data_IF_161397714152
#
_entry.id   IF_161397714152
#
_cell.length_a   1.000
_cell.length_b   1.000
_cell.length_c   1.000
_cell.angle_alpha   90.00
_cell.angle_beta   90.00
_cell.angle_gamma   90.00
#
_symmetry.space_group_name_H-M   'P 1'
#
loop_
_entity.id
_entity.type
_entity.pdbx_description
1 polymer ?
#
# COMPACT_ATOMS: atom_id res chain seq x y z
N UNK A 1 -27.67 -9.22 -0.43
CA UNK A 1 -26.96 -8.27 0.09
C UNK A 1 -25.81 -8.29 -0.81
N UNK A 2 -25.32 -7.02 -0.82
CA UNK A 2 -23.95 -7.07 -1.59
C UNK A 2 -23.24 -7.51 -0.29
N UNK A 3 -21.80 -8.16 -0.32
CA UNK A 3 -20.37 -8.76 0.08
C UNK A 3 -19.89 -7.03 0.02
N UNK A 4 -19.27 -6.69 1.23
CA UNK A 4 -18.62 -5.02 1.06
C UNK A 4 -17.09 -5.79 0.44
N UNK A 5 -16.76 -4.70 0.03
CA UNK A 5 -15.50 -4.86 -1.07
C UNK A 5 -14.44 -3.61 0.02
N UNK A 6 -13.49 -4.93 0.25
CA UNK A 6 -12.23 -4.09 0.72
C UNK A 6 -11.12 -3.54 -0.26
N UNK A 7 -10.51 -2.51 0.29
CA UNK A 7 -9.18 -2.17 -0.16
C UNK A 7 -8.09 -1.90 0.18
N UNK A 8 -6.91 -2.34 -0.03
CA UNK A 8 -5.36 -2.13 0.38
C UNK A 8 -4.59 -1.39 -0.35
N UNK A 9 -4.45 -0.13 -0.05
CA UNK A 9 -3.60 0.54 -0.95
C UNK A 9 -1.92 0.28 -0.01
N UNK A 10 -0.99 0.08 -0.36
CA UNK A 10 0.64 0.21 -0.30
C UNK A 10 1.26 0.78 -0.92
N UNK A 11 1.58 1.76 -0.30
CA UNK A 11 2.51 2.90 -1.10
C UNK A 11 4.07 2.29 -0.76
N UNK A 12 4.87 1.87 -1.23
CA UNK A 12 6.24 1.64 -1.51
C UNK A 12 6.85 3.23 -1.64
N UNK A 13 8.04 3.28 -0.61
CA UNK A 13 8.93 4.71 -1.11
C UNK A 13 9.76 4.38 -2.50
N UNK A 14 9.48 4.55 -4.03
CA UNK A 14 10.13 4.44 -5.07
C UNK A 14 11.93 4.36 -4.78
N UNK A 15 12.45 4.97 -3.78
CA UNK A 15 14.24 5.20 -3.47
C UNK A 15 14.11 3.59 -3.29
N UNK A 16 13.32 2.80 -2.27
CA UNK A 16 14.05 1.82 -1.82
C UNK A 16 13.50 0.44 -2.77
N UNK A 17 12.68 0.60 -4.06
CA UNK A 17 12.41 -0.49 -5.18
C UNK A 17 13.46 -0.89 -5.60
N UNK A 18 14.07 -0.38 -6.12
CA UNK A 18 15.28 -0.82 -6.65
C UNK A 18 16.35 -1.69 -5.79
N UNK A 19 16.58 -1.31 -4.39
CA UNK A 19 17.10 -2.20 -3.54
C UNK A 19 16.50 -3.22 -3.03
N UNK A 20 15.30 -2.58 -2.56
CA UNK A 20 14.22 -4.69 -1.93
C UNK A 20 14.12 -5.37 -3.25
N UNK A 21 13.82 -5.16 -4.42
CA UNK A 21 13.73 -5.89 -5.72
C UNK A 21 15.42 -6.44 -6.22
N UNK A 22 16.29 -6.16 -5.82
CA UNK A 22 17.92 -6.46 -6.43
C UNK A 22 17.96 -7.48 -5.06
N UNK A 23 17.83 -7.58 -3.74
CA UNK A 23 17.79 -8.20 -2.32
C UNK A 23 17.05 -9.30 -2.57
N UNK A 24 15.79 -9.50 -3.77
CA UNK A 24 15.26 -10.31 -4.11
C UNK A 24 13.70 -10.27 -2.58
N UNK A 25 13.57 -9.13 -2.39
CA UNK A 25 12.16 -9.21 -1.68
C UNK A 25 11.03 -9.22 -2.16
N UNK A 26 9.92 -9.84 -1.41
CA UNK A 26 8.76 -9.91 -2.19
C UNK A 26 7.72 -8.93 -1.28
N UNK A 27 6.66 -8.32 -1.34
CA UNK A 27 5.76 -7.53 -1.10
C UNK A 27 5.20 -8.67 -0.47
N UNK A 28 4.60 -9.42 0.70
CA UNK A 28 3.82 -10.20 1.43
C UNK A 28 2.39 -9.44 2.08
N UNK A 29 1.25 -10.60 2.11
CA UNK A 29 -0.29 -10.52 2.59
C UNK A 29 -0.41 -11.57 3.11
N UNK A 30 -1.15 -11.65 4.59
CA UNK A 30 -1.53 -12.54 4.97
C UNK A 30 -2.97 -12.33 5.78
N UNK A 31 -4.08 -13.11 5.54
CA UNK A 31 -5.02 -12.94 6.26
C UNK A 31 -5.79 -13.59 7.28
N UNK A 32 -6.49 -12.98 8.48
CA UNK A 32 -6.33 -13.65 10.18
C UNK A 32 -7.78 -14.55 9.72
N UNK A 33 -7.56 -15.65 10.82
CA UNK A 33 -8.77 -16.56 10.46
C UNK A 33 -8.58 -17.44 11.99
N UNK A 34 -9.24 -17.58 12.81
CA UNK A 34 -9.13 -18.36 14.09
C UNK A 34 -8.44 -17.36 14.78
N UNK A 35 -8.15 -15.98 14.85
CA UNK A 35 -7.43 -15.74 15.45
C UNK A 35 -6.07 -15.73 14.87
N UNK A 36 -5.47 -16.70 14.10
CA UNK A 36 -4.09 -16.25 13.73
C UNK A 36 -4.42 -15.97 11.97
N UNK A 37 -2.53 -15.85 11.80
CA UNK A 37 -2.35 -15.68 10.53
C UNK A 37 -1.20 -16.85 10.11
N UNK A 38 -1.73 -18.07 9.45
CA UNK A 38 -0.79 -19.43 9.44
C UNK A 38 -0.28 -19.33 7.50
N UNK A 39 -1.10 -18.76 6.73
CA UNK A 39 -0.34 -18.99 5.41
C UNK A 39 -0.71 -17.62 4.69
N UNK A 40 0.38 -17.12 4.04
CA UNK A 40 0.46 -16.24 3.31
C UNK A 40 -0.40 -15.89 2.04
N UNK A 41 -1.74 -14.82 2.13
CA UNK A 41 -2.72 -14.83 1.38
C UNK A 41 -1.97 -14.75 -0.20
N UNK A 42 -0.94 -13.93 0.16
CA UNK A 42 -0.42 -13.11 -1.66
C UNK A 42 0.92 -13.03 -1.17
N UNK A 43 1.89 -13.18 -2.17
CA UNK A 43 3.00 -12.47 -2.67
C UNK A 43 4.13 -12.26 -3.93
N UNK A 44 3.86 -11.06 -4.15
CA UNK A 44 4.94 -10.35 -5.48
C UNK A 44 6.26 -10.09 -5.52
N UNK A 45 7.04 -10.18 -6.12
CA UNK A 45 8.05 -9.27 -6.39
C UNK A 45 8.28 -8.55 -7.50
N UNK A 46 7.38 -8.58 -7.97
CA UNK A 46 6.99 -7.10 -9.12
C UNK A 46 6.47 -6.01 -8.25
N UNK A 47 6.80 -5.41 -7.10
CA UNK A 47 5.54 -4.19 -6.82
C UNK A 47 6.33 -3.21 -6.91
N UNK A 48 5.36 -1.96 -7.52
CA UNK A 48 5.56 -0.79 -8.14
C UNK A 48 5.56 0.54 -6.25
N UNK A 49 5.93 1.23 -6.69
CA UNK A 49 5.62 2.34 -5.57
C UNK A 49 3.73 2.38 -5.02
N UNK A 50 2.89 2.08 -6.16
CA UNK A 50 1.41 1.83 -5.30
C UNK A 50 1.08 1.05 -5.86
N UNK A 51 0.49 0.02 -5.01
CA UNK A 51 0.19 -1.69 -5.12
C UNK A 51 -1.26 -1.36 -4.38
N UNK A 52 -2.26 -1.76 -5.10
CA UNK A 52 -3.34 -1.54 -4.60
C UNK A 52 -4.00 -3.35 -5.05
N UNK A 53 -4.77 -3.61 -3.67
CA UNK A 53 -5.36 -4.66 -3.43
C UNK A 53 -6.74 -4.94 -3.39
N UNK A 54 -7.36 -5.61 -3.71
CA UNK A 54 -9.17 -5.81 -3.52
C UNK A 54 -10.05 -6.87 -3.64
N UNK A 55 -10.77 -7.20 -2.26
CA UNK A 55 -10.92 -8.83 -2.38
C UNK A 55 -12.79 -8.08 -1.30
N UNK A 56 -13.76 -9.43 -1.68
CA UNK A 56 -14.96 -9.26 -1.18
C UNK A 56 -14.68 -10.50 -0.17
N UNK A 57 -15.19 -10.07 0.75
CA UNK A 57 -15.55 -11.42 2.25
C UNK A 57 -16.31 -12.41 1.73
N UNK A 58 -15.31 -13.23 0.77
CA UNK A 58 -16.00 -14.67 0.01
C UNK A 58 -14.98 -15.72 0.55
N UNK A 59 -15.30 -16.85 0.54
CA UNK A 59 -14.51 -17.63 0.91
C UNK A 59 -14.76 -19.72 0.36
N UNK A 60 -13.88 -20.04 0.55
CA UNK A 60 -14.20 -21.64 0.51
C UNK A 60 -13.42 -22.73 1.49
N UNK A 61 -14.19 -23.72 1.87
CA UNK A 61 -13.46 -24.54 2.73
C UNK A 61 -12.55 -25.64 1.96
N UNK A 62 -11.83 -26.51 2.21
CA UNK A 62 -10.66 -27.35 1.67
C UNK A 62 -10.35 -28.35 2.75
N UNK A 63 -9.92 -29.59 2.25
CA UNK A 63 -9.39 -30.47 3.04
C UNK A 63 -7.71 -30.64 2.40
N UNK A 64 -6.59 -30.70 3.43
CA UNK A 64 -5.86 -31.01 3.13
C UNK A 64 -4.58 -31.99 4.10
N UNK A 65 -4.51 -32.95 3.02
CA UNK A 65 -3.18 -34.30 4.12
C UNK A 65 -2.57 -34.04 4.42
N UNK A 66 -1.16 -33.30 4.28
CA UNK A 66 0.03 -33.50 4.46
C UNK A 66 0.84 -31.65 4.73
N UNK A 67 1.42 -31.48 5.52
CA UNK A 67 2.24 -30.25 5.40
C UNK A 67 3.75 -30.68 6.03
N UNK A 68 4.64 -30.03 4.97
CA UNK A 68 5.92 -29.35 5.61
C UNK A 68 6.14 -27.91 5.91
N UNK A 69 6.66 -27.62 6.67
CA UNK A 69 7.08 -26.42 7.15
C UNK A 69 7.84 -25.53 6.24
N UNK A 70 7.26 -24.62 5.70
CA UNK A 70 7.70 -23.87 4.72
C UNK A 70 7.04 -24.09 3.35
N UNK A 71 6.38 -24.98 2.93
CA UNK A 71 6.18 -26.08 1.72
C UNK A 71 4.32 -24.85 1.39
N UNK A 72 4.24 -24.52 0.45
CA UNK A 72 2.83 -24.14 -0.33
C UNK A 72 1.60 -25.54 0.25
N UNK A 73 0.07 -24.98 0.51
CA UNK A 73 -0.54 -24.98 0.53
C UNK A 73 -1.39 -26.01 -0.36
N UNK A 74 -1.61 -27.61 -0.79
CA UNK A 74 -2.08 -28.34 -1.76
C UNK A 74 -3.07 -28.92 -1.22
N UNK A 75 -4.82 -28.65 -1.36
CA UNK A 75 -5.52 -29.19 -1.18
C UNK A 75 -5.79 -30.50 -2.02
N UNK A 76 -6.53 -31.22 -1.59
CA UNK A 76 -6.50 -33.23 -1.85
C UNK A 76 -8.46 -33.09 -1.51
N UNK A 77 -8.73 -31.96 -1.09
CA UNK A 77 -10.25 -32.28 -1.76
C UNK A 77 -10.70 -31.14 -2.68
N UNK A 78 -12.07 -31.44 -3.69
CA UNK A 78 -12.07 -30.03 -3.91
C UNK A 78 -12.94 -29.38 -2.86
N UNK A 79 -12.61 -27.80 -3.07
CA UNK A 79 -12.92 -26.50 -2.30
C UNK A 79 -14.58 -26.24 -2.66
N UNK A 80 -15.20 -26.02 -1.51
CA UNK A 80 -16.59 -25.50 -1.67
C UNK A 80 -16.64 -24.60 -0.95
N UNK A 81 -17.73 -22.99 -1.74
CA UNK A 81 -17.85 -21.86 -1.50
C UNK A 81 -18.74 -21.81 -0.36
N UNK A 82 -18.57 -21.11 0.48
CA UNK A 82 -19.45 -20.94 1.44
C UNK A 82 -19.62 -19.87 2.34
N UNK A 83 -20.98 -19.38 3.06
CA UNK A 83 -20.62 -17.81 3.69
C UNK A 83 -21.39 -18.12 5.12
N UNK A 84 -20.83 -16.87 5.63
CA UNK A 84 -21.39 -17.40 7.54
C UNK A 84 -22.73 -17.71 7.86
N UNK A 85 -22.94 -18.44 8.60
CA UNK A 85 -24.15 -19.15 9.22
C UNK A 85 -24.03 -20.84 8.62
N UNK A 86 -23.74 -20.81 7.88
CA UNK A 86 -23.36 -22.12 6.74
C UNK A 86 -22.71 -23.01 7.60
N UNK A 87 -22.45 -24.50 7.04
CA UNK A 87 -21.77 -25.45 7.18
C UNK A 87 -22.05 -26.61 6.06
N UNK A 88 -20.43 -27.01 5.41
CA UNK A 88 -20.08 -27.61 5.13
C UNK A 88 -19.58 -28.80 5.41
N UNK A 89 -20.10 -30.27 4.87
CA UNK A 89 -19.42 -31.39 5.52
C UNK A 89 -18.57 -31.92 4.23
N UNK A 90 -17.45 -32.57 4.96
CA UNK A 90 -16.70 -33.02 4.59
C UNK A 90 -17.10 -34.84 4.66
N UNK A 91 -17.33 -35.64 3.88
CA UNK A 91 -17.97 -37.00 3.68
C UNK A 91 -17.32 -37.93 4.26
N UNK A 92 -17.71 -39.00 4.56
CA UNK A 92 -17.11 -40.28 5.06
C UNK A 92 -16.29 -40.55 3.64
N UNK A 93 -15.78 -40.02 2.52
CA UNK A 93 -15.70 -40.36 1.29
C UNK A 93 -14.66 -39.53 0.83
N UNK A 94 -13.93 -38.41 1.76
CA UNK A 94 -13.16 -37.30 1.71
C UNK A 94 -13.72 -36.38 0.66
N UNK A 95 -14.83 -36.04 0.37
CA UNK A 95 -15.73 -35.17 -0.47
C UNK A 95 -16.04 -33.96 0.06
N UNK A 96 -15.85 -32.89 -0.11
CA UNK A 96 -16.47 -31.43 0.51
C UNK A 96 -17.77 -31.74 0.13
N UNK A 97 -18.93 -31.44 0.42
CA UNK A 97 -20.06 -31.32 -0.01
C UNK A 97 -20.64 -30.07 0.08
N UNK A 98 -21.77 -29.82 -1.18
CA UNK A 98 -22.43 -27.89 -0.93
C UNK A 98 -22.78 -27.72 0.37
N UNK A 99 -22.28 -26.00 0.36
CA UNK A 99 -22.71 -25.49 1.74
C UNK A 99 -24.36 -25.84 1.58
N UNK A 100 -24.99 -26.05 3.77
CA UNK A 100 -25.95 -25.72 3.98
C UNK A 100 -26.22 -25.00 4.92
N UNK A 101 -27.46 -24.62 5.12
CA UNK A 101 -27.96 -23.48 5.91
C UNK A 101 -28.14 -22.39 5.32
N UNK A 102 -28.77 -21.47 6.50
CA UNK A 102 -28.83 -20.05 5.48
C UNK A 102 -27.82 -19.06 6.72
N UNK A 103 -27.48 -18.13 4.78
CA UNK A 103 -26.41 -17.59 5.41
C UNK A 103 -26.57 -16.80 6.54
N UNK A 104 -26.10 -15.51 7.21
CA UNK A 104 -26.18 -15.12 8.58
C UNK A 104 -25.04 -13.95 8.52
N UNK A 105 -24.58 -12.94 9.51
CA UNK A 105 -23.96 -12.10 9.75
C UNK A 105 -22.67 -11.88 11.33
N UNK A 106 -23.23 -13.95 11.66
CA UNK A 106 -22.43 -14.58 12.95
C UNK A 106 -20.77 -13.95 12.76
N UNK A 107 -20.54 -13.74 11.29
CA UNK A 107 -18.68 -13.81 11.28
C UNK A 107 -18.17 -15.56 11.28
N UNK A 108 -19.39 -16.25 11.59
CA UNK A 108 -18.85 -17.74 11.71
C UNK A 108 -19.39 -18.61 10.46
N UNK A 109 -18.77 -20.07 9.91
CA UNK A 109 -19.19 -20.97 9.46
C UNK A 109 -18.48 -22.39 9.66
N UNK A 110 -18.78 -23.32 9.65
CA UNK A 110 -18.77 -24.54 9.92
C UNK A 110 -18.10 -25.56 8.79
N UNK A 111 -17.56 -26.40 9.55
CA UNK A 111 -17.11 -27.41 8.52
C UNK A 111 -17.12 -28.90 9.53
N UNK A 112 -18.23 -29.92 9.05
CA UNK A 112 -18.10 -31.23 9.56
C UNK A 112 -17.62 -32.22 8.59
N UNK A 113 -16.47 -32.59 9.74
CA UNK A 113 -15.44 -34.07 9.01
C UNK A 113 -16.31 -35.15 9.86
N UNK A 114 -17.06 -35.93 8.42
CA UNK A 114 -17.55 -37.44 9.06
C UNK A 114 -15.95 -37.89 8.14
N UNK A 115 -15.24 -37.54 7.73
CA UNK A 115 -14.01 -38.48 7.41
C UNK A 115 -12.70 -38.79 8.17
N UNK A 116 -12.00 -39.34 8.04
CA UNK A 116 -10.96 -39.20 8.81
C UNK A 116 -10.15 -37.80 9.16
N UNK A 117 -9.00 -38.17 10.08
CA UNK A 117 -8.12 -36.84 10.46
C UNK A 117 -7.72 -36.10 9.17
N UNK A 118 -8.09 -34.86 9.36
CA UNK A 118 -7.77 -34.07 8.01
C UNK A 118 -7.62 -32.62 8.12
N UNK A 119 -6.19 -31.84 8.14
CA UNK A 119 -6.60 -30.44 8.19
C UNK A 119 -7.17 -29.99 6.99
N UNK A 120 -8.18 -28.68 8.01
CA UNK A 120 -9.35 -28.00 7.24
C UNK A 120 -8.77 -26.65 7.40
N UNK A 121 -8.64 -25.90 5.74
CA UNK A 121 -8.24 -24.90 5.15
C UNK A 121 -9.23 -23.87 4.74
N UNK A 122 -9.00 -22.81 4.70
CA UNK A 122 -9.95 -21.56 4.27
C UNK A 122 -9.30 -21.48 2.58
N UNK A 123 -9.85 -20.84 1.86
CA UNK A 123 -9.56 -19.83 0.60
C UNK A 123 -10.05 -18.64 1.06
N UNK A 124 -9.80 -17.49 0.07
CA UNK A 124 -10.37 -16.31 0.04
C UNK A 124 -9.68 -15.78 -1.44
N UNK A 125 -10.95 -14.62 -1.92
CA UNK A 125 -10.39 -14.00 -3.60
C UNK A 125 -9.43 -13.29 -2.56
N UNK A 126 -7.94 -12.58 -3.70
CA UNK A 126 -7.06 -11.81 -3.81
C UNK A 126 -7.54 -11.06 -5.20
N UNK A 127 -7.75 -9.88 -5.61
CA UNK A 127 -7.99 -9.47 -7.35
C UNK A 127 -8.63 -10.47 -8.17
N UNK A 128 -9.30 -11.58 -7.74
CA UNK A 128 -10.12 -12.28 -8.09
C UNK A 128 -10.02 -13.78 -8.11
N UNK A 129 -8.91 -13.86 -7.89
CA UNK A 129 -7.67 -15.62 -7.76
C UNK A 129 -8.03 -15.63 -6.17
N UNK A 130 -8.50 -17.25 -6.37
CA UNK A 130 -8.96 -17.66 -4.98
C UNK A 130 -7.12 -18.03 -4.51
N UNK A 131 -7.62 -17.80 -3.23
CA UNK A 131 -5.27 -19.03 -2.34
C UNK A 131 -6.08 -18.64 -1.08
N UNK A 132 -5.20 -19.93 -0.12
CA UNK A 132 -5.04 -20.19 0.87
C UNK A 132 -4.62 -18.81 1.86
N UNK A 133 -5.54 -18.91 2.87
CA UNK A 133 -5.67 -17.99 3.97
C UNK A 133 -5.27 -18.48 5.02
N UNK A 134 -5.61 -19.44 5.25
CA UNK A 134 -5.46 -20.61 6.72
C UNK A 134 -5.80 -21.97 6.19
N UNK A 135 -4.89 -22.44 7.00
CA UNK A 135 -5.12 -23.96 7.44
C UNK A 135 -4.88 -24.42 8.86
N UNK A 136 -5.34 -25.80 9.22
CA UNK A 136 -5.60 -25.81 10.70
C UNK A 136 -3.99 -26.18 10.91
N UNK A 137 -3.50 -26.07 11.72
CA UNK A 137 -1.92 -26.53 12.18
C UNK A 137 -1.64 -28.18 12.28
N UNK A 138 -3.13 -28.79 12.88
CA UNK A 138 -3.66 -30.03 13.98
C UNK A 138 -4.17 -30.20 12.51
N UNK A 139 -4.37 -32.19 12.04
CA UNK A 139 -5.11 -32.71 11.59
C UNK A 139 -6.41 -32.50 12.44
N UNK A 140 -7.88 -32.31 12.09
CA UNK A 140 -9.12 -32.21 12.73
C UNK A 140 -9.70 -33.62 12.60
N UNK A 141 -9.61 -34.21 13.77
CA UNK A 141 -10.07 -35.72 13.86
C UNK A 141 -11.92 -36.05 13.03
N UNK A 142 -12.60 -36.00 13.84
CA UNK A 142 -14.22 -35.36 13.38
C UNK A 142 -14.89 -34.71 14.13
N UNK A 143 -16.05 -34.60 13.41
CA UNK A 143 -17.30 -33.59 13.97
C UNK A 143 -17.15 -32.20 13.83
N UNK A 144 -17.74 -31.65 14.50
CA UNK A 144 -17.69 -29.97 13.84
C UNK A 144 -16.21 -29.08 13.80
N UNK A 145 -16.33 -28.13 13.24
CA UNK A 145 -15.15 -26.99 13.34
C UNK A 145 -15.71 -25.82 13.30
N UNK A 146 -15.23 -24.52 14.03
CA UNK A 146 -15.83 -23.22 13.60
C UNK A 146 -14.42 -22.32 13.05
N UNK A 147 -15.21 -21.79 11.92
CA UNK A 147 -13.91 -21.02 10.95
C UNK A 147 -14.53 -19.16 11.55
N UNK A 148 -13.72 -18.72 11.83
CA UNK A 148 -14.03 -17.42 12.15
C UNK A 148 -12.77 -16.30 11.52
N UNK A 149 -13.19 -16.30 10.15
CA UNK A 149 -12.07 -14.57 9.10
C UNK A 149 -12.08 -13.87 10.10
N UNK A 150 -11.33 -13.05 10.14
CA UNK A 150 -11.44 -11.39 10.77
C UNK A 150 -10.70 -10.78 9.32
N UNK A 151 -11.39 -9.33 8.96
CA UNK A 151 -10.83 -8.39 8.22
C UNK A 151 -9.81 -7.44 9.19
N UNK A 152 -9.02 -8.50 9.11
CA UNK A 152 -7.80 -8.11 9.54
C UNK A 152 -6.30 -8.54 8.59
N UNK A 153 -5.51 -8.06 8.24
CA UNK A 153 -4.39 -8.32 7.20
C UNK A 153 -2.88 -7.93 7.83
N UNK A 154 -2.09 -8.91 7.71
CA UNK A 154 -0.55 -8.56 7.74
C UNK A 154 0.22 -8.29 6.87
N UNK A 155 0.72 -7.54 6.76
CA UNK A 155 1.63 -7.05 5.43
C UNK A 155 2.85 -6.72 5.63
N UNK A 156 4.18 -7.81 4.76
CA UNK A 156 5.68 -7.62 5.31
C UNK A 156 6.11 -7.59 4.08
N UNK A 157 7.56 -7.65 3.93
CA UNK A 157 8.53 -7.92 3.05
C UNK A 157 9.34 -9.19 3.67
N UNK A 158 9.45 -9.80 2.57
CA UNK A 158 10.04 -11.17 2.69
C UNK A 158 10.88 -11.72 1.43
N UNK A 159 12.11 -12.41 1.48
CA UNK A 159 12.23 -13.12 0.37
C UNK A 159 12.12 -14.32 0.06
N UNK A 160 11.72 -15.40 1.30
CA UNK A 160 11.49 -16.46 1.03
C UNK A 160 10.25 -17.21 0.42
N UNK A 161 9.30 -16.20 1.56
CA UNK A 161 7.78 -16.40 1.03
C UNK A 161 7.23 -16.01 -0.17
N UNK A 162 6.38 -17.41 -0.54
CA UNK A 162 5.57 -17.45 -2.12
C UNK A 162 3.83 -17.34 -1.50
N UNK A 163 2.79 -16.70 -2.25
CA UNK A 163 1.73 -17.37 -2.09
C UNK A 163 1.56 -18.83 -1.78
N UNK A 164 0.69 -18.88 -0.83
CA UNK A 164 0.32 -20.48 -0.33
C UNK A 164 1.55 -21.13 0.05
N UNK A 165 2.59 -20.21 1.20
CA UNK A 165 3.62 -20.67 1.90
C UNK A 165 2.89 -20.69 3.18
N UNK A 166 2.81 -21.85 4.12
CA UNK A 166 2.63 -21.53 5.65
C UNK A 166 3.40 -20.87 6.41
N UNK A 167 3.07 -20.30 7.51
CA UNK A 167 3.70 -19.31 8.15
C UNK A 167 3.79 -20.52 9.51
N UNK A 168 5.37 -20.31 9.90
CA UNK A 168 5.50 -21.34 10.97
C UNK A 168 6.85 -20.69 11.87
N UNK A 169 7.47 -20.05 10.70
CA UNK A 169 8.56 -18.76 11.95
C UNK A 169 7.98 -17.61 12.07
N UNK A 170 8.44 -16.80 12.79
CA UNK A 170 7.80 -15.79 13.12
C UNK A 170 8.29 -14.55 11.49
N UNK A 171 6.87 -13.87 11.81
CA UNK A 171 7.28 -12.71 10.93
C UNK A 171 7.47 -11.23 11.14
N UNK A 172 8.67 -10.96 10.98
CA UNK A 172 9.59 -9.68 11.27
C UNK A 172 8.73 -8.25 10.21
N UNK A 173 9.11 -7.37 10.97
CA UNK A 173 8.97 -6.29 10.52
C UNK A 173 7.96 -5.90 9.29
N UNK A 174 6.35 -6.59 10.02
CA UNK A 174 5.41 -6.53 10.00
C UNK A 174 3.73 -5.55 10.58
N UNK A 175 3.29 -5.18 9.69
CA UNK A 175 2.10 -4.18 10.09
C UNK A 175 0.64 -5.24 10.31
N UNK A 176 0.38 -4.80 11.07
CA UNK A 176 -1.35 -5.58 11.14
C UNK A 176 -2.40 -4.13 10.99
N UNK A 177 -3.10 -3.90 9.35
CA UNK A 177 -3.91 -3.35 9.47
C UNK A 177 -5.36 -4.13 9.60
N UNK A 178 -6.18 -3.57 10.47
CA UNK A 178 -7.12 -3.52 10.68
C UNK A 178 -8.88 -3.02 10.32
N UNK A 179 -9.52 -3.48 9.43
CA UNK A 179 -10.24 -3.42 8.31
C UNK A 179 -12.21 -4.03 8.95
N UNK A 180 -12.21 -3.95 10.82
CA UNK A 180 -13.27 -4.75 11.22
C UNK A 180 -14.31 -2.98 10.74
N UNK A 181 -13.64 -2.21 11.12
CA UNK A 181 -14.64 -0.70 11.24
C UNK A 181 -14.59 0.11 9.98
N UNK A 182 -13.71 -0.32 8.89
CA UNK A 182 -13.81 0.29 7.61
C UNK A 182 -12.97 -0.63 6.14
N UNK A 183 -13.52 -0.21 5.35
CA UNK A 183 -13.63 -0.90 4.06
C UNK A 183 -12.33 -0.51 3.31
N UNK A 184 -11.63 0.38 3.90
CA UNK A 184 -10.36 1.16 3.11
C UNK A 184 -9.11 1.44 3.97
N UNK A 185 -8.20 0.92 3.47
CA UNK A 185 -6.88 1.85 4.39
C UNK A 185 -5.68 1.64 3.57
N UNK A 186 -4.30 2.22 3.40
CA UNK A 186 -4.00 2.93 2.72
C UNK A 186 -2.52 3.08 3.77
N UNK A 187 -1.30 2.56 3.53
CA UNK A 187 -0.22 2.39 4.07
C UNK A 187 1.21 2.32 3.48
N UNK A 188 2.16 3.12 3.76
CA UNK A 188 3.33 3.64 3.40
C UNK A 188 4.83 2.80 3.88
N UNK A 189 5.58 1.89 3.19
CA UNK A 189 6.83 1.57 3.47
C UNK A 189 7.60 2.12 3.15
N UNK A 190 8.72 1.98 4.58
CA UNK A 190 9.82 2.78 4.12
C UNK A 190 11.12 2.22 4.33
N UNK A 191 12.12 1.16 3.35
CA UNK A 191 13.39 0.60 4.02
C UNK A 191 14.58 1.91 4.74
N UNK A 192 15.19 0.85 5.53
CA UNK A 192 16.38 1.46 5.72
C UNK A 192 17.41 1.93 5.01
N UNK A 193 17.76 2.36 4.59
CA UNK A 193 18.88 3.05 3.83
C UNK A 193 19.95 2.18 3.74
N UNK A 194 20.27 1.32 4.57
CA UNK A 194 21.49 0.48 4.62
C UNK A 194 20.87 -1.15 5.06
N UNK A 195 20.06 -1.49 5.13
CA UNK A 195 19.74 -2.77 5.18
C UNK A 195 17.76 -3.05 4.49
N UNK A 196 17.68 -3.19 3.43
CA UNK A 196 16.97 -3.46 2.68
C UNK A 196 16.06 -4.69 3.48
N UNK A 197 14.84 -4.18 3.81
CA UNK A 197 13.63 -4.96 4.32
C UNK A 197 13.92 -4.88 5.38
N UNK A 198 14.47 -4.27 6.22
CA UNK A 198 14.34 -3.46 7.71
C UNK A 198 13.82 -2.35 7.19
N UNK A 199 12.96 -1.99 8.04
CA UNK A 199 11.62 -0.66 7.78
C UNK A 199 10.86 -0.07 8.33
N UNK A 200 9.89 0.75 8.54
CA UNK A 200 8.97 1.10 9.39
C UNK A 200 7.74 1.28 8.34
N UNK A 201 6.60 1.69 8.83
CA UNK A 201 5.74 1.85 8.27
C UNK A 201 4.90 3.21 8.25
N UNK A 202 4.04 3.82 8.01
CA UNK A 202 3.65 5.39 8.06
C UNK A 202 1.88 4.60 7.31
N UNK A 203 1.36 4.71 8.79
CA UNK A 203 -0.39 4.63 8.34
C UNK A 203 -1.21 5.82 8.95
N UNK A 204 -1.97 6.60 7.58
CA UNK A 204 -2.76 7.41 8.17
C UNK A 204 -1.69 8.43 8.38
N UNK A 205 -0.68 8.72 7.51
CA UNK A 205 0.11 9.89 8.27
C UNK A 205 1.18 9.99 9.00
N UNK A 206 0.69 9.28 10.31
CA UNK A 206 1.74 8.53 11.68
C UNK A 206 2.63 7.40 11.37
N UNK A 207 3.97 7.54 11.63
CA UNK A 207 4.87 6.27 11.61
C UNK A 207 4.33 5.37 13.02
N UNK A 208 4.56 4.22 12.52
CA UNK A 208 3.90 2.79 13.01
C UNK A 208 5.20 2.27 13.66
N UNK A 209 5.49 1.90 14.69
CA UNK A 209 6.63 0.53 14.87
C UNK A 209 6.22 -0.37 14.20
N UNK A 210 7.11 -1.10 13.76
CA UNK A 210 7.43 -2.37 12.78
C UNK A 210 6.59 -3.51 13.86
N UNK A 211 6.05 -4.54 13.61
CA UNK A 211 6.05 -5.41 14.80
C UNK A 211 6.58 -7.33 13.84
N UNK A 212 6.96 -7.56 15.13
CA UNK A 212 7.47 -9.04 14.81
C UNK A 212 6.52 -9.99 15.32
N UNK A 213 5.63 -10.92 14.38
CA UNK A 213 4.46 -11.58 14.64
C UNK A 213 4.76 -13.12 15.06
N UNK A 214 4.43 -13.60 16.32
CA UNK A 214 4.57 -14.76 16.87
C UNK A 214 3.65 -15.69 16.72
N UNK A 215 3.68 -16.50 15.59
CA UNK A 215 2.35 -17.46 14.66
C UNK A 215 2.15 -17.95 15.69
N UNK A 216 3.08 -18.90 16.74
CA UNK A 216 2.96 -20.29 17.65
C UNK A 216 2.32 -19.23 18.90
N UNK A 217 2.49 -18.48 19.43
CA UNK A 217 1.88 -17.65 20.66
C UNK A 217 1.01 -16.67 20.08
N UNK A 218 0.53 -16.36 18.77
CA UNK A 218 -0.16 -15.42 18.27
C UNK A 218 0.11 -13.18 19.25
N UNK A 219 1.41 -13.08 19.22
CA UNK A 219 1.58 -12.32 20.02
C UNK A 219 2.34 -11.27 19.09
N UNK A 220 2.71 -9.88 19.09
CA UNK A 220 3.08 -8.99 18.60
C UNK A 220 4.16 -8.87 19.59
N UNK A 221 5.48 -8.77 18.90
CA UNK A 221 6.77 -7.50 19.61
C UNK A 221 6.76 -6.81 18.73
N UNK A 222 6.94 -5.24 19.45
CA UNK A 222 7.32 -4.41 19.14
C UNK A 222 9.23 -3.98 18.32
N UNK A 223 9.14 -3.63 17.31
CA UNK A 223 10.69 -3.76 16.72
C UNK A 223 11.48 -2.64 16.97
N UNK A 224 12.85 -2.28 17.13
CA UNK A 224 13.34 -0.89 17.28
C UNK A 224 13.66 -0.68 16.30
N UNK A 225 13.22 0.89 15.77
CA UNK A 225 14.03 1.68 14.07
C UNK A 225 15.30 1.90 14.46
N UNK A 226 15.89 1.88 13.67
CA UNK A 226 16.99 2.38 13.39
C UNK A 226 17.55 3.89 13.69
N UNK A 227 18.31 4.86 13.67
CA UNK A 227 18.56 6.03 13.82
C UNK A 227 18.48 6.59 12.11
N UNK A 228 19.32 6.36 11.36
CA UNK A 228 18.92 6.46 9.78
C UNK A 228 17.74 6.30 9.41
N UNK A 229 16.70 5.29 9.69
CA UNK A 229 15.21 4.78 9.17
C UNK A 229 14.27 5.74 9.43
N UNK A 230 14.56 6.29 11.52
CA UNK A 230 13.94 7.77 11.42
C UNK A 230 14.08 8.80 11.27
N UNK A 231 15.36 8.95 10.78
CA UNK A 231 15.83 10.44 9.77
C UNK A 231 15.21 10.37 8.88
N UNK A 232 15.13 9.10 8.05
CA UNK A 232 14.51 9.04 6.51
C UNK A 232 12.63 9.40 6.68
N UNK A 233 12.37 8.41 7.46
CA UNK A 233 10.75 9.08 8.20
C UNK A 233 10.39 10.19 7.91
N UNK A 234 11.23 10.57 9.33
CA UNK A 234 10.99 12.68 9.20
C UNK A 234 10.82 13.36 8.16
N UNK A 235 12.00 13.06 7.67
CA UNK A 235 12.07 13.90 5.86
C UNK A 235 10.62 13.82 4.69
N UNK A 236 10.27 12.27 5.07
CA UNK A 236 8.98 12.31 4.25
C UNK A 236 7.81 12.57 4.80
N UNK A 237 7.62 12.48 6.32
CA UNK A 237 6.75 12.90 6.81
C UNK A 237 6.48 14.57 6.57
N UNK A 238 7.66 15.11 6.70
CA UNK A 238 7.55 16.43 6.30
C UNK A 238 7.31 17.12 5.46
N UNK A 239 7.90 16.27 4.39
CA UNK A 239 7.61 16.48 3.03
C UNK A 239 6.02 16.08 2.57
N UNK A 240 5.03 15.22 3.41
CA UNK A 240 4.13 15.07 2.82
C UNK A 240 3.00 16.11 3.90
N UNK A 241 3.63 16.91 4.86
CA UNK A 241 2.56 18.18 5.58
C UNK A 241 3.16 19.13 5.09
N UNK A 242 4.33 19.55 3.94
CA UNK A 242 4.50 20.68 3.63
C UNK A 242 3.02 20.97 2.58
N UNK A 243 2.68 21.59 2.10
CA UNK A 243 1.80 21.94 0.73
C UNK A 243 3.05 22.71 0.30
N UNK A 244 3.56 22.30 -1.08
CA UNK A 244 4.93 22.62 -1.91
C UNK A 244 4.31 24.12 -2.37
N UNK A 245 5.29 25.12 -1.59
CA UNK A 245 5.54 26.82 -2.20
C UNK A 245 4.66 26.91 -3.24
N UNK A 246 3.93 27.46 -3.51
CA UNK A 246 3.08 27.94 -4.81
C UNK A 246 3.78 29.76 -5.00
N UNK A 247 4.43 29.76 -6.22
CA UNK A 247 4.32 31.34 -6.27
C UNK A 247 4.20 31.38 -7.70
N UNK A 248 3.26 32.89 -8.14
CA UNK A 248 2.81 33.31 -8.80
C UNK A 248 4.20 34.56 -9.08
N UNK A 249 4.32 34.57 -10.44
CA UNK A 249 5.02 35.73 -11.24
C UNK A 249 3.85 36.48 -12.18
N UNK A 250 4.10 37.65 -12.59
CA UNK A 250 3.82 38.21 -13.24
C UNK A 250 4.22 39.59 -13.89
N UNK A 251 4.72 39.45 -15.01
CA UNK A 251 5.32 40.68 -16.00
C UNK A 251 4.59 41.11 -17.07
N UNK A 252 4.77 42.60 -16.80
CA UNK A 252 3.75 43.53 -17.82
C UNK A 252 5.16 43.86 -18.97
N UNK A 253 5.47 43.69 -20.33
CA UNK A 253 6.02 44.07 -21.23
C UNK A 253 6.02 45.74 -21.82
N UNK A 254 6.67 46.24 -21.72
CA UNK A 254 6.54 47.12 -22.78
C UNK A 254 5.88 47.22 -24.29
N UNK A 255 6.27 46.48 -25.06
CA UNK A 255 5.52 45.98 -26.03
C UNK A 255 4.43 45.57 -26.07
N UNK A 256 3.41 46.02 -26.83
CA UNK A 256 2.38 45.05 -27.25
C UNK A 256 2.63 43.48 -26.93
N UNK A 257 2.87 42.82 -28.04
CA UNK A 257 3.13 42.06 -28.80
C UNK A 257 4.19 40.69 -28.09
N UNK A 258 5.14 41.47 -26.99
CA UNK A 258 6.21 40.55 -26.34
C UNK A 258 5.60 39.63 -25.83
N UNK A 259 4.31 39.76 -25.16
CA UNK A 259 4.03 38.96 -23.90
C UNK A 259 3.26 37.76 -24.89
N UNK A 260 2.58 37.79 -26.00
CA UNK A 260 2.08 36.19 -26.67
C UNK A 260 3.65 36.10 -27.08
N UNK A 261 4.91 36.37 -27.39
CA UNK A 261 6.07 35.88 -27.76
C UNK A 261 6.68 35.19 -26.72
N UNK A 262 6.70 36.15 -25.43
CA UNK A 262 7.29 35.23 -25.00
C UNK A 262 6.71 34.06 -23.87
N UNK A 263 4.86 33.97 -24.37
CA UNK A 263 4.48 32.94 -23.36
C UNK A 263 4.83 31.44 -24.43
N UNK A 264 5.32 31.94 -25.80
CA UNK A 264 5.77 30.82 -26.78
C UNK A 264 7.44 30.31 -26.69
N UNK A 265 8.22 31.33 -25.96
CA UNK A 265 9.50 31.29 -25.97
C UNK A 265 9.43 30.58 -24.77
N UNK A 266 8.86 30.73 -23.62
CA UNK A 266 8.93 30.27 -21.71
C UNK A 266 8.47 28.92 -22.17
N UNK A 267 7.55 28.54 -22.99
CA UNK A 267 6.80 26.78 -22.81
C UNK A 267 7.89 26.05 -23.05
N UNK A 268 8.49 25.91 -23.62
CA UNK A 268 9.88 24.94 -23.50
C UNK A 268 11.18 24.83 -23.25
N UNK A 269 11.00 25.90 -21.87
CA UNK A 269 12.46 26.36 -21.60
C UNK A 269 12.12 25.99 -19.84
N UNK A 270 11.40 24.77 -19.79
CA UNK A 270 11.10 24.96 -18.35
C UNK A 270 13.03 24.73 -17.35
N UNK A 271 13.20 25.16 -16.13
CA UNK A 271 14.18 24.67 -15.84
C UNK A 271 14.16 23.84 -15.16
N UNK A 272 15.84 23.05 -14.86
CA UNK A 272 16.04 21.73 -13.85
C UNK A 272 15.65 22.37 -12.62
N UNK A 273 14.75 21.51 -11.86
CA UNK A 273 14.44 21.32 -10.53
C UNK A 273 13.17 22.51 -10.13
N UNK A 274 12.48 22.70 -11.40
CA UNK A 274 11.33 23.02 -11.61
C UNK A 274 10.35 22.17 -11.58
N UNK A 275 9.20 21.78 -10.67
CA UNK A 275 7.75 21.22 -10.92
C UNK A 275 6.71 21.53 -11.68
N UNK A 276 5.83 23.29 -11.61
CA UNK A 276 4.96 23.56 -12.19
C UNK A 276 6.08 24.85 -12.89
N UNK A 277 5.48 24.62 -14.37
CA UNK A 277 6.20 25.79 -15.17
C UNK A 277 4.76 26.15 -16.22
N UNK A 278 3.81 27.14 -15.73
CA UNK A 278 2.80 27.13 -16.56
C UNK A 278 2.37 28.76 -16.28
N UNK A 279 1.96 29.43 -17.49
CA UNK A 279 1.92 30.70 -18.38
C UNK A 279 0.67 30.52 -19.26
N UNK A 280 -0.14 31.96 -18.81
CA UNK A 280 -1.42 32.55 -19.04
C UNK A 280 -1.25 33.83 -19.40
N UNK A 281 -1.64 34.09 -20.72
CA UNK A 281 -1.67 35.52 -21.42
C UNK A 281 -2.89 35.73 -20.11
N UNK A 282 -2.47 37.22 -20.18
CA UNK A 282 -3.09 38.09 -18.93
C UNK A 282 -3.66 39.72 -20.02
N UNK A 283 -4.93 40.45 -19.52
CA UNK A 283 -5.03 41.33 -20.01
C UNK A 283 -3.67 42.49 -20.57
N UNK A 284 -3.11 42.30 -19.23
CA UNK A 284 -1.79 43.49 -19.37
C UNK A 284 -0.57 42.70 -19.72
N UNK A 285 -0.51 41.57 -19.31
CA UNK A 285 0.89 40.82 -19.78
C UNK A 285 1.35 39.16 -19.26
N UNK A 286 1.46 38.73 -18.85
CA UNK A 286 1.87 37.35 -18.60
C UNK A 286 1.91 36.95 -16.90
N UNK A 287 1.27 36.14 -16.55
CA UNK A 287 0.89 35.71 -15.38
C UNK A 287 1.34 34.01 -15.41
N UNK A 288 2.16 33.70 -14.38
CA UNK A 288 2.86 32.28 -14.27
C UNK A 288 2.29 31.33 -13.05
N UNK A 289 2.47 30.11 -12.85
CA UNK A 289 2.69 29.67 -11.71
C UNK A 289 3.83 28.56 -11.64
N UNK A 290 4.57 28.87 -10.61
CA UNK A 290 6.01 28.14 -10.20
C UNK A 290 5.51 27.51 -8.91
N UNK A 291 6.21 25.86 -9.24
CA UNK A 291 6.29 25.27 -7.94
C UNK A 291 7.66 24.26 -8.36
N UNK A 292 8.85 24.77 -6.80
CA UNK A 292 9.79 23.59 -7.14
C UNK A 292 9.47 22.46 -7.71
N UNK A 293 10.49 21.28 -7.62
CA UNK A 293 10.44 20.03 -7.52
C UNK A 293 10.66 19.26 -6.29
N UNK A 294 11.59 19.67 -5.54
CA UNK A 294 12.08 19.43 -4.35
C UNK A 294 11.36 20.02 -2.85
N UNK A 295 11.35 19.60 -2.17
CA UNK A 295 10.76 20.20 -0.53
C UNK A 295 12.03 21.12 -0.28
N UNK A 296 11.99 22.48 -0.34
CA UNK A 296 13.68 23.17 0.18
C UNK A 296 12.76 23.74 1.41
N UNK A 297 13.46 24.44 1.94
CA UNK A 297 12.99 25.38 2.84
C UNK A 297 12.58 26.88 2.20
N UNK A 298 10.86 27.41 2.73
CA UNK A 298 10.28 28.24 2.07
C UNK A 298 11.03 29.57 1.49
N UNK A 299 11.66 29.60 2.05
CA UNK A 299 13.12 30.53 1.50
C UNK A 299 13.66 30.23 0.71
N UNK A 300 14.56 29.39 0.57
CA UNK A 300 15.05 28.77 -0.50
C UNK A 300 14.38 28.26 -1.65
N UNK A 301 13.09 28.13 -1.71
CA UNK A 301 12.53 27.49 -2.69
C UNK A 301 11.95 28.90 -3.40
N UNK A 302 11.62 30.16 -2.36
CA UNK A 302 11.25 31.43 -2.86
C UNK A 302 12.71 31.51 -4.42
N UNK A 303 14.03 31.81 -3.48
CA UNK A 303 15.04 32.13 -3.89
C UNK A 303 15.10 31.39 -5.27
N UNK A 304 15.52 30.12 -5.52
CA UNK A 304 15.21 29.66 -6.54
C UNK A 304 14.53 29.91 -7.74
N UNK A 305 13.22 29.79 -7.13
CA UNK A 305 12.23 30.15 -8.18
C UNK A 305 12.15 31.06 -8.89
N UNK A 306 12.04 32.11 -7.99
CA UNK A 306 13.10 34.06 -8.62
C UNK A 306 14.06 33.74 -9.72
N UNK A 307 14.67 32.71 -9.24
CA UNK A 307 16.26 32.91 -10.41
C UNK A 307 15.82 32.34 -11.49
N UNK A 308 15.36 31.01 -11.27
CA UNK A 308 14.88 30.41 -12.30
C UNK A 308 14.27 31.28 -13.57
N UNK A 309 13.06 31.97 -12.75
CA UNK A 309 12.29 32.41 -13.99
C UNK A 309 13.09 34.07 -14.42
N UNK A 310 13.82 34.23 -13.37
CA UNK A 310 14.39 35.73 -13.85
C UNK A 310 15.78 35.32 -14.84
N UNK A 311 16.00 34.42 -14.96
CA UNK A 311 16.87 33.49 -15.99
C UNK A 311 16.23 33.08 -17.32
N UNK A 312 15.65 33.04 -17.31
CA UNK A 312 14.65 32.86 -18.45
C UNK A 312 14.33 34.24 -19.17
N UNK A 313 13.20 34.91 -18.48
CA UNK A 313 13.32 36.48 -18.47
C UNK A 313 14.88 36.89 -19.37
N UNK A 314 15.36 37.13 -18.63
CA UNK A 314 16.46 38.17 -19.22
C UNK A 314 17.38 37.40 -20.41
N UNK A 315 17.12 35.79 -20.75
CA UNK A 315 17.57 35.06 -22.04
C UNK A 315 16.33 36.01 -22.86
N UNK A 316 15.20 36.14 -22.44
CA UNK A 316 14.12 36.65 -23.79
C UNK A 316 14.45 37.78 -24.28
N UNK A 317 14.87 37.90 -25.52
CA UNK A 317 15.31 39.15 -26.41
C UNK A 317 14.49 40.33 -26.43
N UNK A 318 13.26 40.20 -26.33
CA UNK A 318 12.63 41.28 -26.21
C UNK A 318 11.79 41.83 -24.43
N UNK A 319 13.16 41.17 -23.66
CA UNK A 319 12.81 41.35 -22.15
C UNK A 319 12.70 42.64 -21.47
N UNK A 320 12.46 43.80 -22.41
CA UNK A 320 12.09 45.27 -21.53
C UNK A 320 10.32 45.03 -21.10
N UNK A 321 10.69 45.40 -19.30
CA UNK A 321 9.22 44.97 -18.88
C UNK A 321 8.90 46.47 -18.26
N UNK A 322 7.65 46.95 -18.03
CA UNK A 322 7.28 47.92 -17.22
C UNK A 322 7.37 47.66 -15.36
N UNK A 323 6.86 46.18 -15.39
CA UNK A 323 6.06 45.91 -13.77
C UNK A 323 6.96 43.94 -14.27
N UNK A 324 7.53 43.27 -13.36
CA UNK A 324 7.46 42.46 -12.77
C UNK A 324 7.25 41.98 -11.22
N UNK A 325 6.32 41.00 -11.12
CA UNK A 325 5.59 40.79 -9.31
C UNK A 325 5.98 39.69 -9.12
N UNK A 326 6.15 39.54 -7.91
CA UNK A 326 5.92 37.84 -7.50
C UNK A 326 5.33 37.47 -6.37
N UNK A 327 4.71 36.77 -6.17
CA UNK A 327 3.89 36.75 -5.21
C UNK A 327 3.80 34.99 -4.88
N UNK A 328 3.52 34.74 -3.08
CA UNK A 328 3.42 33.44 -2.51
C UNK A 328 1.73 33.63 -2.23
N UNK A 329 1.32 32.62 -3.25
CA UNK A 329 -0.32 31.79 -3.29
C UNK A 329 -0.30 30.55 -2.05
N UNK A 330 -0.78 31.45 -0.69
CA UNK A 330 -0.26 30.43 0.38
C UNK A 330 -2.03 29.49 -0.01
N UNK A 331 -1.67 28.42 0.11
CA UNK A 331 -2.81 27.59 0.13
C UNK A 331 -4.15 27.34 0.82
N UNK A 332 -3.72 28.52 2.10
CA UNK A 332 -5.08 28.17 3.08
C UNK A 332 -6.44 28.23 1.82
N UNK A 333 -6.92 27.27 1.44
CA UNK A 333 -8.40 26.96 1.28
C UNK A 333 -8.94 26.10 2.89
N UNK A 334 -9.62 27.10 3.66
CA UNK A 334 -10.76 26.68 4.40
C UNK A 334 -11.42 25.73 3.99
#
# INVERSE_FOLDING_TARGET
>A
MSVPTYTLNISVNPDDIPNLQKAGYRLCIAKRVNGKYTVVWWSGGAFTARNTFAWDAEFQVFGASKLQKGLQVEPVTTAQEIKFGQTVVLDAHGEMQPATGLPDKSGVFQVQNDYDPIRIGVNAKLGGAWSPIYLSLQPFATGVISLTPVEKVLVWFDTSSSTGTMLVDAVGNGVELDFTSKTSQSVTYVSDPHIPGEGDWIVGGSAILPSTYNVETDTFSLETPSAPLLGKLSTIINSHNSLPLTMSASVEFVKPDAAEEFVQYVSGRRPDGVRTWAFVLSASGVDSRLQAQDVQEDKLAITFLQDAYLGVLNSFQDSEYKKLTFEILHGYSV
#
